data_IF_512808858951
#
_entry.id   IF_512808858951
#
_cell.length_a   1.000
_cell.length_b   1.000
_cell.length_c   1.000
_cell.angle_alpha   90.00
_cell.angle_beta   90.00
_cell.angle_gamma   90.00
#
_symmetry.space_group_name_H-M   'P 1'
#
loop_
_entity.id
_entity.type
_entity.pdbx_description
1 polymer ?
#
# COMPACT_ATOMS: atom_id res chain seq x y z
N UNK A 1 9.51 64.29 68.02
CA UNK A 1 8.92 63.31 68.64
C UNK A 1 9.94 62.26 68.45
N UNK A 2 10.88 61.39 69.45
CA UNK A 2 11.26 60.16 69.33
C UNK A 2 10.71 59.06 68.57
N UNK A 3 10.70 58.36 67.45
CA UNK A 3 10.14 56.91 67.40
C UNK A 3 10.28 55.96 67.91
N UNK A 4 9.36 55.73 69.25
CA UNK A 4 9.44 54.51 69.77
C UNK A 4 9.41 53.36 68.84
N UNK A 5 9.91 51.94 69.06
CA UNK A 5 10.08 50.99 68.31
C UNK A 5 10.48 51.01 67.49
N UNK A 6 11.86 51.36 66.93
CA UNK A 6 12.81 50.97 65.89
C UNK A 6 12.59 49.36 65.51
N UNK A 7 13.02 48.67 66.68
CA UNK A 7 12.62 47.03 66.59
C UNK A 7 11.59 46.08 66.04
N UNK A 8 10.60 46.86 66.34
CA UNK A 8 9.60 46.29 65.97
C UNK A 8 9.27 46.37 64.33
N UNK A 9 9.42 47.76 63.94
CA UNK A 9 9.27 47.86 62.75
C UNK A 9 10.40 47.65 61.71
N UNK A 10 11.35 46.87 62.21
CA UNK A 10 12.22 46.84 61.43
C UNK A 10 11.93 45.07 61.33
N UNK A 11 11.42 44.21 62.76
CA UNK A 11 10.87 42.97 61.94
C UNK A 11 9.54 42.71 61.64
N UNK A 12 8.59 43.69 61.23
CA UNK A 12 7.43 43.95 60.73
C UNK A 12 8.16 43.91 59.00
N UNK A 13 8.98 44.57 58.92
CA UNK A 13 8.96 45.36 57.26
C UNK A 13 9.82 43.83 56.92
N UNK A 14 11.11 43.05 57.65
CA UNK A 14 11.99 41.59 57.52
C UNK A 14 10.62 40.71 56.61
N UNK A 15 9.45 41.06 57.79
CA UNK A 15 8.36 39.97 57.48
C UNK A 15 7.60 40.14 56.53
N UNK A 16 7.22 41.42 55.84
CA UNK A 16 6.41 41.99 54.79
C UNK A 16 7.73 41.59 53.95
N UNK A 17 8.56 41.96 53.67
CA UNK A 17 9.75 41.89 52.63
C UNK A 17 10.01 40.30 52.31
N UNK A 18 10.05 39.27 53.54
CA UNK A 18 9.59 37.67 53.39
C UNK A 18 8.77 37.41 52.45
N UNK A 19 7.47 37.83 52.80
CA UNK A 19 6.20 37.52 52.30
C UNK A 19 6.15 37.81 50.79
N UNK A 20 6.19 39.14 50.53
CA UNK A 20 6.50 39.69 49.35
C UNK A 20 7.63 39.16 47.85
N UNK A 21 8.77 38.48 48.87
CA UNK A 21 9.50 37.60 47.93
C UNK A 21 8.70 36.44 47.48
N UNK A 22 8.39 35.79 49.39
CA UNK A 22 7.90 34.43 48.69
C UNK A 22 6.33 34.19 47.47
N UNK A 23 5.62 35.35 48.13
CA UNK A 23 4.58 35.91 46.95
C UNK A 23 4.91 36.11 45.27
N UNK A 24 5.95 36.57 45.02
CA UNK A 24 6.59 37.23 44.09
C UNK A 24 7.03 35.85 43.57
N UNK A 25 8.00 35.10 44.09
CA UNK A 25 8.74 33.90 43.55
C UNK A 25 6.98 33.03 42.76
N UNK A 26 6.09 32.49 43.81
CA UNK A 26 5.25 31.62 43.67
C UNK A 26 4.85 32.31 42.22
N UNK A 27 4.14 33.26 41.90
CA UNK A 27 3.67 34.19 40.77
C UNK A 27 4.82 33.94 39.77
N UNK A 28 5.76 34.34 39.65
CA UNK A 28 6.75 33.93 38.40
C UNK A 28 6.75 32.53 38.24
N UNK A 29 6.64 32.15 39.14
CA UNK A 29 6.82 30.22 39.08
C UNK A 29 5.39 29.77 38.58
N UNK A 30 4.46 29.93 38.75
CA UNK A 30 3.05 29.81 38.35
C UNK A 30 3.19 30.57 36.62
N UNK A 31 3.76 31.57 36.45
CA UNK A 31 3.73 32.13 35.10
C UNK A 31 4.56 31.59 34.31
N UNK A 32 5.81 31.13 34.77
CA UNK A 32 6.80 30.01 33.70
C UNK A 32 6.17 28.74 33.46
N UNK A 33 5.49 28.19 34.26
CA UNK A 33 4.65 27.13 34.19
C UNK A 33 3.40 26.97 33.06
N UNK A 34 3.00 28.60 33.26
CA UNK A 34 1.66 28.14 32.07
C UNK A 34 2.49 29.02 31.11
N UNK A 35 3.67 28.98 30.41
CA UNK A 35 4.21 29.92 29.70
C UNK A 35 5.29 28.16 29.05
N UNK A 36 5.33 27.44 29.48
CA UNK A 36 6.81 26.10 29.28
C UNK A 36 5.33 25.02 28.40
N UNK A 37 4.28 24.75 29.33
CA UNK A 37 3.64 23.81 29.08
C UNK A 37 2.84 23.91 27.52
N UNK A 38 2.09 24.87 27.25
CA UNK A 38 1.84 24.79 25.93
C UNK A 38 2.93 25.01 24.54
N UNK A 39 4.49 25.34 25.02
CA UNK A 39 5.38 25.30 24.20
C UNK A 39 5.42 23.39 23.96
N UNK A 40 5.78 22.70 25.14
CA UNK A 40 5.87 21.25 24.72
C UNK A 40 5.08 20.67 24.00
N UNK A 41 3.41 21.10 24.26
CA UNK A 41 2.55 20.42 24.19
C UNK A 41 2.58 20.65 22.42
N UNK A 42 2.82 21.99 22.17
CA UNK A 42 2.80 22.58 20.65
C UNK A 42 3.89 21.85 19.87
N UNK A 43 5.06 21.58 20.48
CA UNK A 43 6.10 20.99 20.02
C UNK A 43 5.99 19.57 19.91
N UNK A 44 5.15 19.15 20.34
CA UNK A 44 4.51 17.43 20.76
C UNK A 44 3.62 16.83 19.97
N UNK A 45 2.42 18.44 19.31
CA UNK A 45 1.44 17.92 18.24
C UNK A 45 2.27 18.42 17.06
N UNK A 46 3.13 19.27 17.01
CA UNK A 46 3.76 19.38 15.62
C UNK A 46 4.66 18.03 15.08
N UNK A 47 5.35 17.63 15.92
CA UNK A 47 5.77 16.30 15.87
C UNK A 47 4.89 15.19 15.36
N UNK A 48 3.94 15.22 15.83
CA UNK A 48 2.42 14.18 15.70
C UNK A 48 1.71 14.49 13.99
N UNK A 49 1.51 15.85 13.73
CA UNK A 49 1.22 16.42 12.59
C UNK A 49 2.25 15.72 11.37
N UNK A 50 3.50 16.26 11.92
CA UNK A 50 4.45 15.66 10.81
C UNK A 50 4.60 14.03 10.24
N UNK A 51 4.53 13.12 11.47
CA UNK A 51 4.35 12.09 10.93
C UNK A 51 2.84 11.67 10.57
N UNK A 52 1.93 12.48 10.88
CA UNK A 52 0.46 11.90 10.09
C UNK A 52 0.95 12.63 8.63
N UNK A 53 1.44 13.71 8.41
CA UNK A 53 1.55 13.90 6.96
C UNK A 53 2.45 13.16 6.11
N UNK A 54 3.51 12.86 6.69
CA UNK A 54 4.58 11.28 6.34
C UNK A 54 3.59 9.89 5.90
N UNK A 55 2.63 9.85 7.08
CA UNK A 55 1.96 8.39 6.50
C UNK A 55 0.76 8.87 5.84
N UNK A 56 0.07 10.28 5.20
CA UNK A 56 -0.77 10.23 4.30
C UNK A 56 0.19 10.34 2.91
N UNK A 57 1.11 11.15 3.19
CA UNK A 57 2.29 11.05 1.95
C UNK A 57 2.29 9.69 1.45
N UNK A 58 3.09 8.54 1.68
CA UNK A 58 3.14 7.06 1.70
C UNK A 58 2.10 6.86 1.41
N UNK A 59 0.49 7.00 2.15
CA UNK A 59 -0.32 6.32 1.62
C UNK A 59 -0.75 6.33 0.46
N UNK A 60 -0.99 7.73 0.03
CA UNK A 60 -1.02 8.11 -1.33
C UNK A 60 -0.59 7.91 -2.61
N UNK A 61 1.03 7.76 -2.53
CA UNK A 61 2.23 7.06 -3.39
C UNK A 61 1.84 5.48 -3.69
N UNK A 62 1.74 4.96 -1.87
CA UNK A 62 1.20 3.31 -2.40
C UNK A 62 -0.09 3.32 -3.26
N UNK A 63 -0.99 3.98 -2.73
CA UNK A 63 -2.79 4.31 -3.76
C UNK A 63 -2.22 4.44 -5.52
N UNK A 64 -1.51 4.94 -5.75
CA UNK A 64 -0.87 5.50 -7.11
C UNK A 64 -0.33 4.43 -7.43
N UNK A 65 1.03 3.34 -7.08
CA UNK A 65 1.24 2.52 -7.61
C UNK A 65 0.91 1.63 -7.46
N UNK A 66 -0.38 0.87 -6.88
CA UNK A 66 -1.51 0.05 -7.08
C UNK A 66 -2.51 0.03 -8.38
N UNK A 67 -2.51 1.35 -7.99
CA UNK A 67 -3.42 1.85 -9.02
C UNK A 67 -2.92 1.42 -10.81
N UNK A 68 -1.70 1.76 -10.80
CA UNK A 68 -0.75 1.74 -11.82
C UNK A 68 -0.54 0.22 -11.95
N UNK A 69 -0.22 -0.62 -11.00
CA UNK A 69 0.07 -2.07 -11.31
C UNK A 69 -1.35 -2.63 -11.92
N UNK A 70 -2.19 -2.22 -11.35
CA UNK A 70 -4.01 -2.93 -11.40
C UNK A 70 -3.67 -2.63 -13.43
N UNK A 71 -3.68 -1.14 -13.96
CA UNK A 71 -4.20 -1.10 -15.35
C UNK A 71 -3.14 -2.02 -16.20
N UNK A 72 -1.91 -2.01 -15.29
CA UNK A 72 -1.05 -3.12 -15.88
C UNK A 72 -1.46 -4.48 -16.27
N UNK A 73 -2.15 -5.15 -14.80
CA UNK A 73 -2.50 -6.44 -15.18
C UNK A 73 -3.65 -5.93 -15.54
N UNK A 74 -4.73 -5.56 -15.83
CA UNK A 74 -5.72 -5.27 -16.95
C UNK A 74 -5.39 -5.36 -18.27
N UNK A 75 -4.04 -4.85 -18.78
CA UNK A 75 -3.73 -4.08 -19.82
C UNK A 75 -3.27 -6.14 -20.37
N UNK A 76 -2.70 -7.05 -20.06
CA UNK A 76 -2.77 -8.39 -20.35
C UNK A 76 -3.52 -8.75 -21.02
N UNK A 77 -4.99 -8.52 -21.00
CA UNK A 77 -5.95 -8.98 -21.75
C UNK A 77 -6.33 -8.19 -23.28
N UNK A 78 -5.16 -7.38 -23.38
CA UNK A 78 -5.39 -6.40 -24.72
C UNK A 78 -4.41 -7.34 -25.92
N UNK A 79 -5.23 -7.33 -26.78
CA UNK A 79 -4.50 -8.58 -27.91
C UNK A 79 -3.27 -7.80 -28.50
N UNK A 80 -2.15 -8.37 -29.31
CA UNK A 80 -0.94 -7.67 -29.62
C UNK A 80 0.29 -7.52 -28.85
N UNK A 81 -0.60 -7.38 -27.55
CA UNK A 81 0.85 -6.87 -26.26
C UNK A 81 2.12 -8.10 -26.33
N UNK A 82 2.74 -7.64 -25.94
CA UNK A 82 4.43 -8.62 -25.04
C UNK A 82 3.86 -8.93 -24.02
N UNK A 83 3.10 -9.88 -24.04
CA UNK A 83 2.86 -10.81 -22.59
C UNK A 83 4.07 -10.89 -21.52
N UNK A 84 4.89 -11.60 -22.28
CA UNK A 84 6.45 -11.55 -21.16
C UNK A 84 7.26 -10.36 -20.78
N UNK A 85 6.92 -9.21 -21.21
CA UNK A 85 7.65 -8.00 -20.97
C UNK A 85 6.84 -7.19 -20.63
N UNK A 86 5.47 -6.98 -20.53
CA UNK A 86 4.73 -6.80 -19.75
C UNK A 86 4.66 -7.30 -18.12
N UNK A 87 4.50 -8.78 -18.23
CA UNK A 87 5.15 -9.37 -17.37
C UNK A 87 6.15 -9.40 -16.28
N UNK A 88 7.20 -9.13 -16.92
CA UNK A 88 8.78 -9.06 -16.24
C UNK A 88 8.19 -7.44 -15.84
N UNK A 89 7.92 -6.74 -16.60
CA UNK A 89 7.38 -5.21 -15.90
C UNK A 89 6.28 -5.42 -14.53
N UNK A 90 5.72 -5.74 -14.56
CA UNK A 90 4.76 -5.81 -13.17
C UNK A 90 5.46 -6.72 -11.91
N UNK A 91 6.40 -7.49 -12.30
CA UNK A 91 6.91 -8.53 -11.51
C UNK A 91 7.67 -7.64 -10.55
N UNK A 92 9.06 -6.61 -11.34
CA UNK A 92 10.05 -5.87 -10.99
C UNK A 92 9.01 -4.46 -10.53
N UNK A 93 7.71 -3.70 -10.59
CA UNK A 93 7.31 -3.29 -10.01
C UNK A 93 6.74 -3.52 -8.45
N UNK A 94 6.28 -4.92 -8.70
CA UNK A 94 5.65 -5.44 -7.50
C UNK A 94 6.96 -5.84 -6.36
N UNK A 95 7.90 -6.07 -6.66
CA UNK A 95 8.82 -6.23 -6.07
C UNK A 95 9.56 -4.73 -5.51
N UNK A 96 9.01 -3.86 -6.32
CA UNK A 96 9.86 -2.12 -5.88
C UNK A 96 8.58 -1.62 -4.97
N UNK A 97 7.82 -2.17 -5.13
CA UNK A 97 6.23 -1.88 -4.34
C UNK A 97 6.74 -2.38 -2.84
N UNK A 98 6.31 -3.63 -2.53
CA UNK A 98 7.04 -4.63 -1.29
C UNK A 98 8.29 -4.23 -0.80
N UNK A 99 8.72 -3.49 -1.48
CA UNK A 99 10.74 -2.97 -0.91
C UNK A 99 10.02 -1.43 0.14
N UNK A 100 8.97 -1.04 -0.95
CA UNK A 100 8.54 0.77 -0.50
C UNK A 100 8.41 0.19 1.14
N UNK A 101 7.43 -1.16 1.81
CA UNK A 101 6.67 -0.83 2.63
C UNK A 101 7.22 -0.76 3.93
N UNK A 102 7.19 0.52 5.05
CA UNK A 102 7.66 0.72 5.67
C UNK A 102 7.27 -0.22 7.02
N UNK A 103 8.58 -0.53 7.63
CA UNK A 103 9.15 -1.81 8.56
C UNK A 103 8.50 -1.59 10.02
N UNK A 104 8.25 -0.22 10.12
CA UNK A 104 8.17 0.57 11.46
C UNK A 104 6.84 0.47 11.79
N UNK A 105 7.22 -0.46 13.63
CA UNK A 105 6.12 -0.51 14.80
C UNK A 105 4.70 -1.02 14.31
N UNK A 106 3.96 -0.99 13.46
CA UNK A 106 2.21 -1.47 13.37
C UNK A 106 2.38 -2.71 12.10
N UNK A 107 2.37 -3.79 13.00
CA UNK A 107 2.10 -4.96 12.21
C UNK A 107 1.01 -5.16 11.20
N UNK A 108 0.12 -4.54 11.94
CA UNK A 108 -1.25 -4.25 11.28
C UNK A 108 -1.37 -3.36 10.26
N UNK A 109 -0.75 -2.50 9.92
CA UNK A 109 -0.30 -1.74 8.80
C UNK A 109 0.40 -2.25 7.61
N UNK A 110 1.72 -2.94 8.21
CA UNK A 110 2.35 -3.86 7.04
C UNK A 110 1.57 -5.00 6.36
N UNK A 111 0.76 -5.57 7.53
CA UNK A 111 0.19 -6.79 6.31
C UNK A 111 -1.09 -6.23 6.11
N UNK A 112 -1.26 -4.74 5.99
CA UNK A 112 -2.53 -4.62 4.83
C UNK A 112 -2.23 -4.23 3.63
N UNK A 113 -0.42 -3.33 3.59
CA UNK A 113 -0.13 -3.53 2.41
C UNK A 113 0.50 -4.40 1.71
N UNK A 114 0.92 -5.78 2.40
CA UNK A 114 1.79 -6.89 2.00
C UNK A 114 0.14 -7.84 1.57
N UNK A 115 -0.69 -7.96 1.97
CA UNK A 115 -2.14 -8.67 1.49
C UNK A 115 -2.52 -7.81 0.34
N UNK A 116 -2.46 -6.60 0.37
CA UNK A 116 -2.85 -5.75 -1.35
C UNK A 116 -2.19 -6.55 -2.50
N UNK A 117 -0.36 -6.24 -2.05
CA UNK A 117 0.56 -6.98 -2.62
C UNK A 117 0.35 -8.15 -3.67
N UNK A 118 -0.03 -9.27 -2.31
CA UNK A 118 -0.19 -10.63 -2.74
C UNK A 118 -1.82 -10.67 -3.37
N UNK A 119 -2.64 -10.10 -2.96
CA UNK A 119 -4.07 -10.06 -4.20
C UNK A 119 -3.89 -9.60 -5.12
N UNK A 120 -2.86 -8.37 -5.36
CA UNK A 120 -2.12 -8.38 -7.10
C UNK A 120 -1.21 -9.09 -8.20
N UNK A 121 -0.62 -9.84 -7.22
CA UNK A 121 0.34 -11.34 -7.72
C UNK A 121 -0.45 -12.61 -8.09
N UNK A 122 -1.74 -12.82 -7.50
CA UNK A 122 -2.82 -13.59 -7.48
C UNK A 122 -3.76 -13.16 -8.53
N UNK A 123 -3.85 -11.82 -8.94
CA UNK A 123 -4.45 -11.13 -9.83
C UNK A 123 -3.89 -11.44 -11.12
N UNK A 124 -2.74 -11.18 -10.96
CA UNK A 124 -2.16 -11.45 -12.36
C UNK A 124 -1.44 -12.93 -12.64
N UNK A 125 -1.68 -13.83 -11.73
CA UNK A 125 -1.51 -15.11 -12.27
C UNK A 125 -2.63 -15.74 -12.36
N UNK A 126 -3.53 -15.40 -12.36
CA UNK A 126 -5.16 -15.86 -12.77
C UNK A 126 -5.29 -15.03 -14.08
N UNK A 127 -4.80 -14.24 -14.20
CA UNK A 127 -4.60 -13.73 -15.65
C UNK A 127 -4.01 -14.34 -16.57
N UNK A 128 -2.99 -14.90 -16.31
CA UNK A 128 -1.91 -15.78 -17.24
C UNK A 128 -3.06 -17.04 -17.27
N UNK A 129 -2.66 -17.53 -16.26
CA UNK A 129 -3.65 -18.75 -16.30
C UNK A 129 -5.00 -18.70 -17.66
N UNK A 130 -5.70 -17.48 -17.36
CA UNK A 130 -6.83 -17.50 -18.03
C UNK A 130 -6.37 -17.33 -19.68
N UNK A 131 -5.65 -16.61 -19.66
CA UNK A 131 -4.80 -16.71 -21.27
C UNK A 131 -4.54 -17.93 -21.78
N UNK A 132 -3.72 -18.48 -21.28
CA UNK A 132 -3.00 -20.09 -21.17
C UNK A 132 -4.25 -21.30 -21.50
N UNK A 133 -5.65 -21.05 -21.12
CA UNK A 133 -7.10 -21.56 -21.48
C UNK A 133 -7.60 -21.03 -22.39
N UNK A 134 -7.58 -20.36 -22.84
CA UNK A 134 -7.96 -19.37 -23.97
C UNK A 134 -7.40 -20.14 -25.52
N UNK A 135 -5.80 -20.17 -25.34
CA UNK A 135 -4.99 -20.48 -25.99
C UNK A 135 -5.64 -22.46 -26.41
N UNK A 136 -5.27 -22.79 -25.60
CA UNK A 136 -5.53 -24.17 -25.07
C UNK A 136 -7.33 -24.58 -25.79
N UNK A 137 -8.31 -23.77 -25.71
CA UNK A 137 -9.40 -24.06 -25.77
C UNK A 137 -9.51 -23.79 -27.67
N UNK A 138 -8.90 -22.77 -28.27
CA UNK A 138 -8.59 -22.56 -29.79
C UNK A 138 -7.87 -23.86 -30.21
N UNK A 139 -6.83 -24.38 -29.50
CA UNK A 139 -6.35 -25.85 -30.27
C UNK A 139 -7.61 -26.85 -30.25
N UNK A 140 -7.69 -26.88 -29.04
CA UNK A 140 -9.57 -28.29 -28.84
C UNK A 140 -10.43 -27.85 -30.29
N UNK A 141 -10.52 -26.50 -30.43
CA UNK A 141 -11.67 -26.24 -31.46
C UNK A 141 -10.49 -26.66 -33.12
N UNK A 142 -8.94 -26.64 -33.05
CA UNK A 142 -8.76 -27.15 -33.92
C UNK A 142 -8.65 -28.16 -34.72
N UNK A 143 -8.38 -28.88 -33.73
CA UNK A 143 -8.15 -30.64 -33.01
C UNK A 143 -9.63 -31.38 -33.46
N UNK A 144 -10.64 -30.50 -33.40
CA UNK A 144 -12.18 -31.20 -33.50
C UNK A 144 -12.18 -30.81 -34.70
N UNK A 145 -12.08 -29.67 -35.85
CA UNK A 145 -11.96 -29.86 -37.10
C UNK A 145 -11.49 -30.11 -37.80
N UNK A 146 -10.25 -30.61 -37.75
CA UNK A 146 -9.26 -31.51 -38.17
C UNK A 146 -9.56 -33.29 -38.16
N UNK A 147 -10.25 -33.65 -37.11
CA UNK A 147 -10.79 -34.76 -36.80
C UNK A 147 -11.85 -35.11 -37.49
N UNK A 148 -12.69 -34.55 -37.59
CA UNK A 148 -14.23 -33.99 -38.79
C UNK A 148 -13.82 -34.57 -39.87
N UNK A 149 -12.21 -33.39 -40.49
CA UNK A 149 -11.97 -33.48 -42.40
C UNK A 149 -11.63 -34.80 -41.75
N UNK A 150 -10.24 -35.32 -41.33
CA UNK A 150 -10.14 -36.94 -41.21
C UNK A 150 -11.21 -38.26 -41.51
N UNK A 151 -11.93 -37.39 -40.62
CA UNK A 151 -13.10 -39.09 -40.64
C UNK A 151 -13.84 -38.83 -42.11
N UNK A 152 -14.13 -38.06 -42.70
CA UNK A 152 -14.78 -37.57 -43.90
C UNK A 152 -14.07 -37.77 -45.18
N UNK A 153 -12.68 -37.42 -44.93
CA UNK A 153 -11.32 -38.33 -45.94
C UNK A 153 -11.13 -39.78 -45.70
N UNK A 154 -11.63 -40.44 -44.69
CA UNK A 154 -11.34 -41.89 -44.16
C UNK A 154 -12.69 -42.41 -44.83
N UNK A 155 -14.08 -41.95 -44.77
CA UNK A 155 -14.93 -42.48 -45.11
C UNK A 155 -15.05 -42.51 -47.02
N UNK A 156 -14.51 -41.09 -47.84
CA UNK A 156 -14.42 -40.69 -48.91
C UNK A 156 -13.64 -42.11 -49.51
N UNK A 157 -12.28 -41.96 -48.84
CA UNK A 157 -11.42 -43.74 -49.39
C UNK A 157 -12.05 -44.80 -49.60
N UNK A 158 -12.77 -45.26 -47.99
CA UNK A 158 -13.11 -46.42 -47.66
C UNK A 158 -14.27 -46.47 -49.06
N UNK A 159 -14.87 -45.62 -49.04
CA UNK A 159 -16.16 -46.02 -50.62
C UNK A 159 -15.71 -45.74 -51.57
N UNK A 160 -13.85 -45.27 -51.90
CA UNK A 160 -13.44 -45.13 -53.39
C UNK A 160 -12.72 -46.73 -53.61
N UNK A 161 -12.56 -47.12 -52.20
CA UNK A 161 -12.06 -48.38 -52.47
C UNK A 161 -12.88 -49.91 -52.66
N UNK A 162 -13.89 -49.45 -52.06
CA UNK A 162 -15.36 -50.59 -52.50
C UNK A 162 -15.32 -50.25 -53.85
N UNK A 163 -15.91 -49.34 -54.42
CA UNK A 163 -16.21 -49.19 -55.89
C UNK A 163 -14.27 -50.08 -56.70
N UNK A 164 -13.55 -49.58 -56.00
CA UNK A 164 -12.61 -50.33 -56.99
C UNK A 164 -12.39 -51.60 -56.49
N UNK A 165 -12.70 -52.39 -55.62
CA UNK A 165 -13.07 -53.90 -55.66
C UNK A 165 -14.04 -54.46 -56.14
N UNK A 166 -15.58 -53.65 -56.19
CA UNK A 166 -16.59 -54.38 -57.09
C UNK A 166 -16.24 -53.71 -58.78
N UNK A 167 -15.77 -52.92 -59.07
CA UNK A 167 -14.80 -52.80 -60.35
C UNK A 167 -14.00 -53.98 -60.98
N UNK A 168 -13.18 -54.34 -60.10
CA UNK A 168 -12.23 -55.40 -60.86
C UNK A 168 -12.86 -57.26 -60.59
N UNK A 169 -14.36 -57.42 -60.28
CA UNK A 169 -14.73 -58.72 -60.39
C UNK A 169 -16.00 -58.24 -61.32
#
# INVERSE_FOLDING_TARGET
MKPENIKARRSSFIKFLLLFILTTTIIVVAVFFNFRVPQKENALLKERAKNVEREMAYQKEFATEVMGLQAMIDSLDTPGQNLPFTNTLIHSKLADLQSSIPRKDSTYRYNMYTGIIETLVDLQATKNELHSLDDAKARIAEYKAVLAQTRNELEQTKRDLDILRISRN
#
